data_IF_018442407501
#
_entry.id   IF_018442407501
#
_cell.length_a   1.000
_cell.length_b   1.000
_cell.length_c   1.000
_cell.angle_alpha   90.00
_cell.angle_beta   90.00
_cell.angle_gamma   90.00
#
_symmetry.space_group_name_H-M   'P 1'
#
loop_
_entity.id
_entity.type
_entity.pdbx_description
1 polymer ?
#
# COMPACT_ATOMS: atom_id res chain seq x y z
N UNK A 1 -6.16 8.79 13.90
CA UNK A 1 -5.11 8.25 14.08
C UNK A 1 -4.88 6.97 13.55
N UNK A 2 -5.36 5.85 14.22
CA UNK A 2 -5.00 4.19 13.56
C UNK A 2 -5.51 4.25 12.32
N UNK A 3 -6.66 4.61 11.96
CA UNK A 3 -7.06 4.40 10.32
C UNK A 3 -5.80 5.28 9.25
N UNK A 4 -5.47 6.14 9.74
CA UNK A 4 -4.30 7.26 8.75
C UNK A 4 -3.07 6.65 8.60
N UNK A 5 -2.60 5.34 9.69
CA UNK A 5 -1.60 4.51 9.68
C UNK A 5 -1.67 3.30 9.39
N UNK A 6 -3.19 2.88 9.05
CA UNK A 6 -3.67 1.77 8.29
C UNK A 6 -4.00 1.92 6.95
N UNK A 7 -4.48 3.33 6.23
CA UNK A 7 -4.62 3.79 5.01
C UNK A 7 -3.13 3.50 4.49
N UNK A 8 -1.96 4.26 5.20
CA UNK A 8 -0.34 3.96 4.55
C UNK A 8 -0.47 2.58 4.54
N UNK A 9 -0.56 1.53 5.13
CA UNK A 9 -0.30 0.06 5.23
C UNK A 9 -1.45 -0.23 4.21
N UNK A 10 -2.46 -0.01 3.95
CA UNK A 10 -3.27 -0.51 2.88
C UNK A 10 -2.71 -0.62 1.36
N UNK A 11 -2.01 0.72 1.33
CA UNK A 11 -1.69 0.81 -0.18
C UNK A 11 -0.25 -0.11 -0.54
N UNK A 12 0.19 -0.93 0.16
CA UNK A 12 1.18 -1.80 0.19
C UNK A 12 0.15 -2.90 -0.22
N UNK A 13 -0.81 -3.34 0.21
CA UNK A 13 -1.71 -4.60 0.23
C UNK A 13 -2.19 -4.46 -1.09
N UNK A 14 -2.19 -3.56 -1.83
CA UNK A 14 -2.50 -3.88 -3.29
C UNK A 14 -1.36 -4.37 -4.35
N UNK A 15 -0.68 -3.88 -3.55
CA UNK A 15 0.66 -4.31 -4.34
C UNK A 15 1.20 -5.93 -4.06
N UNK A 16 0.79 -6.20 -2.63
CA UNK A 16 1.33 -7.43 -2.38
C UNK A 16 0.27 -8.61 -2.86
N UNK A 17 -0.84 -8.09 -2.91
CA UNK A 17 -2.08 -8.64 -3.71
C UNK A 17 -1.82 -9.43 -4.87
N UNK A 18 -1.51 -8.72 -5.64
CA UNK A 18 -1.00 -8.79 -7.04
C UNK A 18 0.47 -9.56 -7.09
N UNK A 19 1.17 -9.34 -6.18
CA UNK A 19 2.71 -10.43 -6.42
C UNK A 19 2.52 -11.79 -5.88
N UNK A 20 1.49 -11.90 -5.41
CA UNK A 20 1.08 -13.36 -4.78
C UNK A 20 0.89 -14.15 -6.58
N UNK A 21 -0.40 -13.51 -7.22
CA UNK A 21 -0.55 -14.11 -8.67
C UNK A 21 1.14 -14.14 -9.57
N UNK A 22 1.95 -13.16 -9.13
CA UNK A 22 3.01 -12.93 -10.31
C UNK A 22 3.41 -14.96 -9.83
N UNK A 23 3.32 -14.93 -8.81
CA UNK A 23 4.21 -16.02 -8.33
C UNK A 23 3.32 -17.28 -8.63
N UNK A 24 2.21 -17.65 -8.47
CA UNK A 24 1.46 -18.77 -9.20
C UNK A 24 1.34 -19.04 -10.47
N UNK A 25 1.26 -17.76 -11.22
CA UNK A 25 1.41 -17.35 -12.87
C UNK A 25 2.50 -17.82 -13.35
N UNK A 26 4.13 -18.26 -12.54
CA UNK A 26 4.99 -18.53 -12.94
C UNK A 26 5.27 -19.57 -12.15
N UNK A 27 4.54 -21.00 -11.38
CA UNK A 27 4.54 -21.99 -11.26
C UNK A 27 5.53 -21.84 -9.63
N UNK A 28 6.12 -20.86 -9.50
CA UNK A 28 7.15 -20.49 -8.14
C UNK A 28 6.13 -20.37 -6.57
N UNK A 29 5.89 -21.31 -6.66
CA UNK A 29 5.14 -21.56 -5.07
C UNK A 29 5.44 -22.14 -4.22
N UNK A 30 6.94 -22.68 -4.37
CA UNK A 30 7.81 -22.57 -3.01
C UNK A 30 8.72 -21.48 -2.37
N UNK A 31 9.02 -20.32 -3.98
CA UNK A 31 8.75 -18.92 -3.57
C UNK A 31 7.97 -17.84 -3.03
N UNK A 32 6.79 -18.19 -2.84
CA UNK A 32 5.34 -18.11 -2.71
C UNK A 32 5.14 -18.63 -1.33
N UNK A 33 5.14 -19.80 -0.78
CA UNK A 33 5.31 -20.25 0.39
C UNK A 33 6.41 -19.53 1.66
N UNK A 34 7.88 -19.62 0.77
CA UNK A 34 8.45 -18.75 1.70
C UNK A 34 8.46 -17.56 2.12
N UNK A 35 7.55 -16.69 0.99
CA UNK A 35 7.11 -15.34 0.96
C UNK A 35 6.18 -15.38 2.11
N UNK A 36 4.89 -16.14 2.33
CA UNK A 36 4.09 -16.24 3.15
C UNK A 36 4.71 -16.37 4.63
N UNK A 37 5.21 -17.39 4.55
CA UNK A 37 6.05 -17.47 6.16
C UNK A 37 6.82 -15.95 6.70
N UNK A 38 7.84 -15.51 5.64
CA UNK A 38 8.56 -14.25 5.93
C UNK A 38 7.27 -13.26 6.21
N UNK A 39 6.59 -12.84 5.22
CA UNK A 39 5.09 -11.82 5.18
C UNK A 39 4.69 -12.55 6.75
N UNK A 40 3.97 -13.31 7.23
CA UNK A 40 3.67 -13.92 8.44
C UNK A 40 4.41 -13.52 9.99
N UNK A 41 5.33 -13.62 9.86
CA UNK A 41 6.48 -13.74 10.92
C UNK A 41 6.77 -12.10 11.11
N UNK A 42 6.83 -11.52 10.04
CA UNK A 42 7.16 -10.28 10.06
C UNK A 42 6.53 -9.14 10.70
N UNK A 43 4.65 -9.75 10.25
CA UNK A 43 3.20 -9.08 10.80
C UNK A 43 3.34 -9.45 12.38
N UNK A 44 3.42 -10.68 12.75
CA UNK A 44 3.13 -10.91 14.31
C UNK A 44 4.75 -10.32 15.36
N UNK A 45 6.02 -10.19 14.70
CA UNK A 45 7.07 -9.01 15.17
C UNK A 45 6.53 -7.54 15.22
N UNK A 46 5.97 -7.18 14.40
CA UNK A 46 5.56 -6.03 14.13
C UNK A 46 4.16 -5.59 15.15
N UNK A 47 3.28 -6.83 15.39
CA UNK A 47 2.31 -6.43 16.55
C UNK A 47 2.92 -6.59 17.87
N UNK A 48 3.63 -7.66 17.97
CA UNK A 48 4.18 -8.04 19.13
C UNK A 48 5.51 -6.33 19.58
N UNK A 49 6.20 -5.81 18.83
CA UNK A 49 6.50 -4.62 18.98
C UNK A 49 5.45 -3.33 18.95
N UNK A 50 4.77 -3.20 18.21
CA UNK A 50 3.51 -2.49 18.30
C UNK A 50 2.86 -2.49 19.89
N UNK A 51 2.45 -3.70 20.22
CA UNK A 51 1.89 -3.58 21.37
C UNK A 51 2.16 -2.97 22.53
N UNK A 52 3.11 -2.68 22.72
CA UNK A 52 4.03 -1.55 23.43
C UNK A 52 3.36 -0.35 23.44
N UNK A 53 2.71 0.00 22.41
CA UNK A 53 2.23 1.41 22.15
C UNK A 53 0.29 1.46 21.96
N UNK A 54 0.19 0.60 22.20
CA UNK A 54 -1.42 -0.35 21.86
C UNK A 54 -1.79 0.09 20.74
N UNK A 55 -3.22 0.00 20.20
CA UNK A 55 -3.27 -0.36 19.01
C UNK A 55 -3.22 0.88 17.80
N UNK A 56 -2.50 2.39 18.12
CA UNK A 56 -1.72 2.96 17.39
C UNK A 56 -0.08 2.42 16.98
N UNK A 57 0.40 2.37 17.94
CA UNK A 57 1.47 1.44 18.06
C UNK A 57 1.67 0.07 16.75
N UNK A 58 0.69 -0.43 16.89
CA UNK A 58 0.70 -2.09 16.37
C UNK A 58 0.64 -0.65 14.79
N UNK A 59 -0.60 -0.24 14.00
CA UNK A 59 -1.01 0.19 13.44
C UNK A 59 0.48 1.00 12.59
N UNK A 60 1.22 1.44 13.36
CA UNK A 60 2.39 2.18 12.99
C UNK A 60 3.51 1.15 12.53
N UNK A 61 3.97 0.67 13.39
CA UNK A 61 4.56 -0.74 13.30
C UNK A 61 4.37 -1.57 12.60
N UNK A 62 2.92 -1.95 11.95
CA UNK A 62 2.97 -2.48 10.76
C UNK A 62 2.97 -1.97 9.29
N UNK A 63 2.42 -0.91 9.90
CA UNK A 63 3.18 0.42 8.20
C UNK A 63 4.69 0.18 7.95
N UNK A 64 5.19 0.40 8.97
CA UNK A 64 6.83 0.73 8.82
C UNK A 64 7.75 -0.55 8.52
N UNK A 65 7.20 -1.40 8.89
CA UNK A 65 7.51 -3.17 8.67
C UNK A 65 7.08 -3.22 6.92
N UNK A 66 6.16 -2.93 6.71
CA UNK A 66 5.60 -3.48 5.12
C UNK A 66 6.54 -2.45 4.38
N UNK A 67 7.05 -1.39 4.52
CA UNK A 67 7.68 -0.61 3.32
C UNK A 67 9.23 -0.50 3.70
N UNK A 68 9.87 -0.73 4.75
CA UNK A 68 11.20 -1.02 5.61
C UNK A 68 11.49 -2.66 5.39
N UNK A 69 10.80 -3.56 5.28
CA UNK A 69 10.77 -5.07 5.16
C UNK A 69 10.35 -5.31 3.87
N UNK A 70 9.07 -5.46 4.09
CA UNK A 70 8.45 -6.19 2.81
C UNK A 70 8.73 -5.97 1.55
N UNK A 71 8.70 -4.26 0.96
CA UNK A 71 8.68 -3.89 -0.28
C UNK A 71 10.57 -4.38 -0.78
N UNK A 72 11.47 -4.35 -0.27
CA UNK A 72 12.41 -3.79 -0.72
C UNK A 72 13.10 -5.86 -0.91
N UNK A 73 12.26 -6.65 -0.13
CA UNK A 73 12.41 -8.39 -0.07
C UNK A 73 11.67 -8.51 -1.11
N UNK A 74 10.32 -7.82 -1.52
CA UNK A 74 9.66 -8.51 -2.61
C UNK A 74 10.24 -7.93 -4.01
N UNK A 75 11.01 -6.54 -3.95
CA UNK A 75 11.33 -6.37 -5.12
C UNK A 75 12.55 -7.33 -5.56
N UNK A 76 13.38 -7.53 -4.45
CA UNK A 76 14.29 -8.53 -4.92
C UNK A 76 14.15 -9.80 -5.61
N UNK A 77 12.69 -10.20 -4.84
CA UNK A 77 12.65 -11.88 -5.20
C UNK A 77 11.51 -11.48 -6.32
N UNK A 78 10.81 -10.62 -6.52
CA UNK A 78 10.39 -10.94 -8.30
C UNK A 78 11.55 -10.29 -9.07
N UNK A 79 12.56 -9.78 -9.16
CA UNK A 79 13.53 -9.90 -9.80
C UNK A 79 14.02 -11.11 -9.88
N UNK A 80 14.20 -11.78 -8.88
CA UNK A 80 14.98 -12.91 -9.60
C UNK A 80 14.15 -14.17 -9.98
N UNK A 81 12.81 -14.11 -9.95
CA UNK A 81 11.58 -15.16 -10.29
C UNK A 81 11.00 -14.66 -11.78
N UNK A 82 11.02 -13.92 -12.30
CA UNK A 82 10.22 -13.30 -13.63
C UNK A 82 10.96 -11.94 -14.61
N UNK A 83 10.18 -12.05 -15.46
CA UNK A 83 10.05 -10.65 -16.81
C UNK A 83 10.28 -9.56 -16.37
N UNK A 84 9.40 -9.21 -14.82
CA UNK A 84 9.16 -8.00 -14.33
C UNK A 84 10.23 -7.78 -13.50
N UNK A 85 10.70 -6.17 -13.48
CA UNK A 85 12.03 -5.95 -12.91
C UNK A 85 12.01 -5.38 -11.53
N UNK A 86 12.65 -5.12 -10.32
CA UNK A 86 12.29 -4.30 -8.95
C UNK A 86 12.00 -2.73 -9.70
N UNK A 87 12.60 -2.59 -10.78
CA UNK A 87 12.37 -0.80 -11.08
C UNK A 87 10.81 -0.98 -11.24
N UNK A 88 10.09 -1.72 -11.98
CA UNK A 88 8.50 -1.91 -12.49
C UNK A 88 7.38 -1.95 -11.26
N UNK A 89 8.10 -2.49 -9.88
CA UNK A 89 7.52 -3.05 -8.96
C UNK A 89 7.63 -1.56 -8.11
N UNK A 90 8.25 -0.75 -8.02
CA UNK A 90 8.67 0.41 -7.26
C UNK A 90 8.16 1.53 -8.08
N UNK A 91 8.03 1.39 -9.47
CA UNK A 91 7.54 2.10 -9.94
C UNK A 91 5.76 2.57 -9.86
N UNK A 92 5.00 1.27 -10.03
CA UNK A 92 3.70 0.91 -9.46
C UNK A 92 3.53 1.44 -7.90
N UNK A 93 4.69 0.98 -6.96
CA UNK A 93 4.27 1.66 -5.78
C UNK A 93 4.77 2.86 -5.59
N UNK A 94 5.67 3.89 -6.03
CA UNK A 94 5.56 5.32 -6.20
C UNK A 94 4.01 5.45 -6.42
N UNK A 95 3.33 5.27 -7.90
CA UNK A 95 2.76 5.71 -8.37
C UNK A 95 1.37 6.04 -7.57
N UNK A 96 1.06 4.84 -6.80
CA UNK A 96 0.19 4.59 -6.09
C UNK A 96 0.55 5.52 -4.56
N UNK A 97 1.76 5.68 -4.04
CA UNK A 97 2.21 6.70 -3.25
C UNK A 97 1.60 8.07 -3.21
N UNK A 98 2.00 8.63 -5.02
CA UNK A 98 2.03 9.55 -5.56
C UNK A 98 0.49 10.06 -6.02
N UNK A 99 -0.87 9.02 -6.40
CA UNK A 99 -1.79 9.43 -6.61
C UNK A 99 -2.32 9.62 -4.73
N UNK A 100 -2.01 9.32 -4.12
CA UNK A 100 -2.85 9.10 -2.23
C UNK A 100 -2.37 10.15 -2.25
N UNK A 101 -0.95 10.95 -2.00
CA UNK A 101 -0.50 11.90 -1.97
C UNK A 101 -1.47 13.44 -3.21
N UNK A 102 -1.81 12.97 -3.88
CA UNK A 102 -2.58 14.08 -4.99
C UNK A 102 -3.62 14.76 -4.46
N UNK A 103 -4.26 13.14 -4.24
CA UNK A 103 -6.01 13.01 -3.63
C UNK A 103 -5.86 13.25 -2.63
N UNK A 104 -4.98 13.71 -1.07
CA UNK A 104 -5.24 14.27 0.01
C UNK A 104 -4.96 16.36 -0.24
N UNK A 105 -3.41 16.33 -1.33
CA UNK A 105 -3.41 17.86 -1.46
C UNK A 105 -4.72 18.25 -2.29
N UNK A 106 -5.40 17.13 -2.92
CA UNK A 106 -6.36 17.86 -3.87
C UNK A 106 -7.85 18.20 -2.58
N UNK A 107 -8.10 17.68 -1.79
CA UNK A 107 -8.99 17.32 -0.76
C UNK A 107 -8.60 18.95 0.37
N UNK A 108 -7.27 19.15 0.52
CA UNK A 108 -7.19 20.04 1.55
C UNK A 108 -7.61 21.92 0.79
N UNK A 109 -7.29 21.53 -0.78
CA UNK A 109 -7.50 22.52 -1.32
C UNK A 109 -9.18 23.06 -1.85
N UNK A 110 -10.19 22.22 -0.91
CA UNK A 110 -11.40 22.10 -1.12
C UNK A 110 -11.81 23.40 -0.06
N UNK A 111 -13.16 24.09 -0.68
CA UNK A 111 -13.61 24.82 0.54
C UNK A 111 -14.01 24.19 1.67
N UNK A 112 -13.99 24.62 2.51
CA UNK A 112 -14.42 23.68 4.31
C UNK A 112 -15.87 24.23 4.60
N UNK A 113 -16.48 25.28 3.72
CA UNK A 113 -18.47 25.24 3.41
C UNK A 113 -19.00 23.99 2.89
N UNK A 114 -18.33 23.03 1.83
CA UNK A 114 -18.72 22.09 1.20
C UNK A 114 -18.87 20.72 2.25
N UNK A 115 -17.70 20.50 3.20
CA UNK A 115 -16.90 19.20 3.72
C UNK A 115 -18.17 19.47 4.58
N UNK A 116 -18.21 20.79 5.76
CA UNK A 116 -19.05 20.06 6.92
C UNK A 116 -20.17 19.76 7.19
N UNK A 117 -20.93 20.09 5.87
CA UNK A 117 -22.46 19.59 5.70
C UNK A 117 -22.55 18.39 6.12
N UNK A 118 -21.81 17.34 5.64
CA UNK A 118 -22.07 15.87 5.43
C UNK A 118 -21.13 15.03 5.37
N UNK A 119 -20.84 14.13 6.31
CA UNK A 119 -19.58 12.85 6.68
C UNK A 119 -19.96 12.35 5.32
N UNK A 120 -20.94 11.67 5.12
CA UNK A 120 -21.29 10.58 3.35
C UNK A 120 -20.86 11.48 2.21
N UNK A 121 -21.00 13.22 2.08
CA UNK A 121 -20.52 13.79 0.81
C UNK A 121 -19.30 13.62 0.78
N UNK A 122 -18.60 13.53 2.20
CA UNK A 122 -16.71 13.70 2.10
C UNK A 122 -16.29 12.26 1.91
N UNK A 123 -16.83 11.57 2.32
CA UNK A 123 -16.18 10.34 1.77
C UNK A 123 -16.62 9.62 0.35
N UNK A 124 -17.79 10.32 -0.41
CA UNK A 124 -17.53 10.01 -1.76
C UNK A 124 -16.87 10.70 -2.49
N UNK A 125 -16.44 12.54 -2.48
CA UNK A 125 -15.78 13.45 -2.76
C UNK A 125 -14.22 12.38 -2.71
N UNK A 126 -13.93 12.12 -1.55
CA UNK A 126 -12.42 11.62 -1.11
C UNK A 126 -12.45 10.37 -2.18
N UNK A 127 -13.08 9.15 -2.51
CA UNK A 127 -13.12 8.13 -3.15
C UNK A 127 -12.87 8.38 -4.79
N UNK A 128 -14.08 9.63 -4.79
CA UNK A 128 -13.83 10.11 -6.58
C UNK A 128 -12.31 10.51 -7.20
N UNK A 129 -11.91 11.16 -6.15
CA UNK A 129 -10.61 12.29 -6.28
C UNK A 129 -9.31 10.92 -6.70
N UNK A 130 -9.33 9.57 -5.47
CA UNK A 130 -8.26 8.83 -5.66
C UNK A 130 -8.40 8.45 -6.37
N UNK A 131 -9.76 7.63 -6.77
CA UNK A 131 -9.91 6.58 -7.87
C UNK A 131 -9.52 7.74 -9.76
N UNK A 132 -9.92 8.99 -9.46
CA UNK A 132 -9.95 9.38 -10.74
C UNK A 132 -8.15 9.95 -10.58
N UNK A 133 -7.31 10.19 -9.90
CA UNK A 133 -6.45 10.66 -10.02
C UNK A 133 -5.19 9.23 -10.03
N UNK A 134 -5.55 8.60 -9.81
CA UNK A 134 -5.03 6.33 -9.98
C UNK A 134 -5.57 6.56 -11.57
N UNK A 135 -6.09 6.60 -11.70
CA UNK A 135 -7.12 6.53 -13.35
C UNK A 135 -5.76 7.23 -14.43
N UNK A 136 -5.72 8.87 -14.09
CA UNK A 136 -4.86 9.38 -14.43
C UNK A 136 -3.79 9.12 -14.59
N UNK A 137 -3.27 8.96 -13.62
CA UNK A 137 -1.36 8.39 -13.73
C UNK A 137 -1.20 7.01 -14.14
N UNK A 138 -2.43 6.13 -13.82
CA UNK A 138 -2.19 5.28 -14.96
C UNK A 138 -2.33 5.14 -16.50
N UNK A 139 -2.85 6.26 -16.89
CA UNK A 139 -3.28 6.13 -18.06
C UNK A 139 -1.77 7.20 -18.96
N UNK A 140 -1.36 8.05 -17.83
CA UNK A 140 -0.17 8.77 -18.31
C UNK A 140 0.59 8.37 -17.95
N UNK A 141 1.06 7.08 -17.38
CA UNK A 141 2.12 5.93 -17.18
C UNK A 141 2.14 4.72 -18.50
N UNK A 142 3.23 4.63 -19.38
CA UNK A 142 2.74 3.71 -20.11
C UNK A 142 3.02 2.00 -19.72
#
# INVERSE_FOLDING_TARGET
PIFAWLGIAGLMQSVSSTTGWIFICQGKTKTMFHWGIYSSLTTVASFIVGLHWGAIGVAAAYAISGYALRVPVLAALIHRVGPVTAGDFLGIQGLFIVSSLLAWLSYLSLPALLTNQSDLLTILVAIALNYGFALALMLAVP
#
